data_IF_528863657719
#
_entry.id   IF_528863657719
#
_cell.length_a   1.000
_cell.length_b   1.000
_cell.length_c   1.000
_cell.angle_alpha   90.00
_cell.angle_beta   90.00
_cell.angle_gamma   90.00
#
_symmetry.space_group_name_H-M   'P 1'
#
loop_
_entity.id
_entity.type
_entity.pdbx_description
1 polymer ?
#
# COMPACT_ATOMS: atom_id res chain seq x y z
N UNK A 1 -28.72 6.17 3.17
CA UNK A 1 -27.36 5.44 3.17
C UNK A 1 -26.47 6.28 2.83
N UNK A 2 -26.37 7.24 2.05
CA UNK A 2 -25.07 7.97 1.44
C UNK A 2 -23.78 8.22 2.10
N UNK A 3 -24.29 8.92 3.23
CA UNK A 3 -23.55 9.36 4.35
C UNK A 3 -22.72 8.07 5.21
N UNK A 4 -22.79 7.20 5.19
CA UNK A 4 -22.77 5.80 5.86
C UNK A 4 -21.55 4.95 4.72
N UNK A 5 -21.84 5.39 3.70
CA UNK A 5 -21.43 4.81 2.24
C UNK A 5 -20.28 5.91 1.96
N UNK A 6 -20.24 6.64 2.72
CA UNK A 6 -19.28 8.09 2.46
C UNK A 6 -18.06 7.67 3.30
N UNK A 7 -18.45 7.67 4.82
CA UNK A 7 -17.53 7.32 5.87
C UNK A 7 -16.64 6.18 5.72
N UNK A 8 -17.67 5.23 5.19
CA UNK A 8 -16.80 3.82 4.89
C UNK A 8 -15.89 4.05 3.77
N UNK A 9 -15.89 4.92 2.39
CA UNK A 9 -15.21 4.60 1.40
C UNK A 9 -13.71 5.86 2.11
N UNK A 10 -14.23 6.66 2.96
CA UNK A 10 -13.22 7.84 3.41
C UNK A 10 -12.37 7.01 4.14
N UNK A 11 -12.52 5.98 5.47
CA UNK A 11 -11.64 5.55 6.30
C UNK A 11 -11.16 4.27 5.53
N UNK A 12 -11.49 3.61 4.38
CA UNK A 12 -11.18 2.22 3.27
C UNK A 12 -9.37 3.13 2.62
N UNK A 13 -9.87 4.34 2.28
CA UNK A 13 -9.09 5.31 1.16
C UNK A 13 -7.90 6.03 2.78
N UNK A 14 -8.35 6.51 3.77
CA UNK A 14 -7.19 6.23 4.50
C UNK A 14 -6.54 5.56 5.00
N UNK A 15 -6.98 4.31 5.08
CA UNK A 15 -6.15 2.89 5.44
C UNK A 15 -4.98 2.35 4.52
N UNK A 16 -6.02 2.32 3.25
CA UNK A 16 -4.92 2.04 2.62
C UNK A 16 -3.67 3.10 2.27
N UNK A 17 -4.46 4.28 1.63
CA UNK A 17 -3.23 5.21 2.19
C UNK A 17 -2.01 4.91 2.60
N UNK A 18 -2.37 4.56 4.13
CA UNK A 18 -1.40 5.16 5.40
C UNK A 18 -0.29 3.49 4.96
N UNK A 19 -1.30 2.17 4.24
CA UNK A 19 -0.44 1.74 4.30
C UNK A 19 0.76 1.34 3.03
N UNK A 20 -0.04 2.01 2.02
CA UNK A 20 0.88 2.55 0.88
C UNK A 20 2.24 3.26 1.40
N UNK A 21 2.21 4.37 1.95
CA UNK A 21 2.73 5.09 2.86
C UNK A 21 4.05 4.80 3.60
N UNK A 22 3.78 3.33 4.40
CA UNK A 22 4.61 3.10 4.94
C UNK A 22 4.84 1.62 4.47
N UNK A 23 4.80 1.40 3.50
CA UNK A 23 5.04 0.54 2.63
C UNK A 23 4.46 -1.17 3.51
N UNK A 24 3.09 -1.15 3.49
CA UNK A 24 2.86 -2.19 4.29
C UNK A 24 2.03 -3.09 3.51
N UNK A 25 2.13 -4.54 3.22
CA UNK A 25 1.61 -5.06 2.20
C UNK A 25 0.12 -5.21 2.35
N UNK A 26 -0.96 -4.19 2.68
CA UNK A 26 -2.02 -4.36 2.96
C UNK A 26 -2.94 -3.28 2.09
N UNK A 27 -4.19 -3.63 2.17
CA UNK A 27 -5.47 -2.85 1.26
C UNK A 27 -6.66 -3.03 1.87
N UNK A 28 -7.40 -2.24 2.35
CA UNK A 28 -8.43 -1.70 2.15
C UNK A 28 -9.51 -2.23 1.42
N UNK A 29 -10.43 -3.20 1.11
CA UNK A 29 -11.33 -3.08 -0.05
C UNK A 29 -12.50 -2.92 0.91
N UNK A 30 -13.43 -2.23 -0.28
CA UNK A 30 -15.30 -2.17 0.68
C UNK A 30 -16.20 -1.87 -0.66
N UNK A 31 -17.23 -2.08 0.32
CA UNK A 31 -18.54 -1.59 -0.80
C UNK A 31 -19.59 -1.13 0.16
N UNK A 32 -20.33 -0.36 -0.35
CA UNK A 32 -21.16 0.17 0.95
C UNK A 32 -20.76 0.87 2.47
N UNK A 33 -21.41 -0.17 3.42
CA UNK A 33 -20.75 -0.12 4.87
C UNK A 33 -19.73 -1.34 4.83
N UNK A 34 -19.58 -2.32 4.23
CA UNK A 34 -18.84 -3.61 4.40
C UNK A 34 -17.24 -2.83 3.87
N UNK A 35 -15.93 -2.96 4.99
CA UNK A 35 -14.76 -3.11 4.69
C UNK A 35 -14.14 -4.23 4.80
N UNK A 36 -13.58 -4.58 4.32
CA UNK A 36 -12.60 -5.80 4.85
C UNK A 36 -10.63 -5.70 4.17
N UNK A 37 -9.71 -5.92 5.25
CA UNK A 37 -8.46 -5.89 4.91
C UNK A 37 -8.00 -7.14 3.87
N UNK A 38 -7.62 -6.73 3.38
CA UNK A 38 -6.65 -7.20 1.94
C UNK A 38 -5.02 -7.30 2.04
N UNK A 39 -4.63 -8.94 2.00
CA UNK A 39 -3.38 -9.15 2.27
C UNK A 39 -2.82 -8.79 0.99
N UNK A 40 -1.86 -7.94 -0.05
CA UNK A 40 -1.05 -8.35 -1.07
C UNK A 40 -0.41 -9.13 -1.60
N UNK A 41 0.31 -9.75 -0.45
CA UNK A 41 1.39 -10.88 -0.33
C UNK A 41 1.18 -11.74 0.54
N UNK A 42 1.14 -13.13 0.51
CA UNK A 42 1.25 -14.17 2.22
C UNK A 42 2.19 -13.53 3.28
N UNK A 43 1.87 -13.20 4.35
CA UNK A 43 2.83 -13.48 5.56
C UNK A 43 1.96 -14.17 6.34
N UNK A 44 3.53 -15.04 7.06
CA UNK A 44 2.87 -16.17 8.15
C UNK A 44 2.48 -15.68 9.67
N UNK A 45 2.29 -14.09 9.71
CA UNK A 45 2.16 -13.19 10.77
C UNK A 45 1.08 -12.65 10.51
N UNK A 46 0.37 -12.72 9.55
CA UNK A 46 -0.77 -12.04 9.14
C UNK A 46 -2.05 -11.82 10.29
N UNK A 47 -2.02 -12.84 10.59
CA UNK A 47 -3.37 -12.84 11.88
C UNK A 47 -3.43 -11.87 13.49
N UNK A 48 -2.03 -11.49 13.14
CA UNK A 48 -1.41 -10.94 14.29
C UNK A 48 -2.58 -9.12 14.30
N UNK A 49 -2.07 -8.88 13.24
CA UNK A 49 -3.09 -7.40 12.94
C UNK A 49 -4.52 -7.54 13.72
N UNK A 50 -5.74 -8.54 13.39
CA UNK A 50 -6.48 -8.73 14.19
C UNK A 50 -6.65 -8.82 16.01
N UNK A 51 -5.50 -9.71 16.34
CA UNK A 51 -5.52 -9.87 17.60
C UNK A 51 -4.69 -8.11 18.37
N UNK A 52 -3.93 -7.76 17.22
CA UNK A 52 -3.82 -6.38 17.88
C UNK A 52 -4.43 -4.78 18.07
N UNK A 53 -5.55 -4.93 16.69
CA UNK A 53 -6.44 -4.20 16.95
C UNK A 53 -8.04 -4.59 17.95
N UNK A 54 -8.25 -5.62 18.72
CA UNK A 54 -8.79 -6.56 19.83
C UNK A 54 -8.04 -5.70 21.07
N UNK A 55 -6.64 -5.83 20.87
CA UNK A 55 -5.92 -5.34 22.18
C UNK A 55 -6.36 -3.68 22.17
N UNK A 56 -6.71 -3.19 21.32
CA UNK A 56 -7.03 -1.38 20.98
C UNK A 56 -7.95 -1.43 21.41
N UNK A 57 -9.29 -2.39 21.71
CA UNK A 57 -10.47 -1.72 22.02
C UNK A 57 -11.42 -2.52 20.57
N UNK A 58 -11.03 -2.43 19.57
CA UNK A 58 -11.98 -2.87 18.21
C UNK A 58 -12.14 -4.22 17.97
N UNK A 59 -12.99 -4.43 18.26
CA UNK A 59 -13.31 -5.37 17.97
C UNK A 59 -13.60 -6.49 16.52
N UNK A 60 -12.74 -6.97 15.95
CA UNK A 60 -12.55 -7.85 14.63
C UNK A 60 -12.42 -9.26 14.45
N UNK A 61 -12.71 -9.75 13.70
CA UNK A 61 -12.40 -11.71 13.24
C UNK A 61 -11.46 -11.34 12.09
N UNK A 62 -10.32 -12.31 12.31
CA UNK A 62 -9.83 -12.70 11.47
C UNK A 62 -10.29 -12.79 9.84
N UNK A 63 -9.55 -12.08 8.86
CA UNK A 63 -9.55 -12.08 8.06
C UNK A 63 -11.03 -12.17 7.52
N UNK A 64 -12.26 -11.41 8.38
CA UNK A 64 -13.61 -11.57 8.00
C UNK A 64 -13.96 -9.96 7.53
N UNK A 65 -15.11 -10.07 6.57
CA UNK A 65 -15.58 -8.56 6.53
C UNK A 65 -16.13 -7.84 7.69
N UNK A 66 -15.86 -6.63 7.33
CA UNK A 66 -16.54 -5.50 8.59
C UNK A 66 -17.34 -4.87 8.23
N UNK A 67 -17.95 -3.88 9.27
CA UNK A 67 -18.88 -3.33 8.91
C UNK A 67 -19.21 -2.28 9.52
N UNK A 68 -19.43 -0.57 8.88
CA UNK A 68 -19.81 0.63 9.95
C UNK A 68 -21.45 0.20 9.69
N UNK A 69 -22.10 0.82 10.87
CA UNK A 69 -23.35 1.13 11.34
C UNK A 69 -23.68 2.65 11.27
N UNK A 70 -24.68 3.19 11.22
CA UNK A 70 -25.44 4.38 11.51
C UNK A 70 -25.40 4.78 12.85
N UNK A 71 -24.74 3.74 13.69
CA UNK A 71 -24.93 4.00 15.44
C UNK A 71 -23.00 4.52 15.44
N UNK A 72 -22.30 4.52 14.46
CA UNK A 72 -20.95 4.99 14.35
C UNK A 72 -20.84 6.11 14.54
N UNK A 73 -20.00 7.08 15.21
CA UNK A 73 -19.97 8.66 15.24
C UNK A 73 -18.28 8.57 15.07
N UNK A 74 -18.43 9.37 14.15
CA UNK A 74 -16.65 10.54 13.95
C UNK A 74 -15.99 9.58 14.80
N UNK A 75 -15.74 9.68 15.97
CA UNK A 75 -15.26 9.17 17.23
C UNK A 75 -15.00 7.98 16.76
N UNK A 76 -15.93 7.32 16.94
CA UNK A 76 -15.41 5.76 17.20
C UNK A 76 -15.12 5.48 15.63
N UNK A 77 -15.13 5.92 14.53
CA UNK A 77 -14.48 5.94 13.36
C UNK A 77 -13.30 6.11 13.45
N UNK A 78 -12.76 7.23 13.98
CA UNK A 78 -11.57 7.48 13.90
C UNK A 78 -10.72 6.71 14.88
N UNK A 79 -11.20 6.24 15.87
CA UNK A 79 -10.26 5.55 16.70
C UNK A 79 -10.45 3.68 16.36
N UNK A 80 -11.22 3.73 15.48
CA UNK A 80 -10.75 2.02 14.21
C UNK A 80 -9.64 2.71 13.67
N UNK A 81 -9.50 4.10 12.85
CA UNK A 81 -8.31 4.22 12.03
C UNK A 81 -7.20 4.04 12.62
N UNK A 82 -7.30 4.60 14.07
CA UNK A 82 -6.44 4.86 15.02
C UNK A 82 -5.59 3.82 15.15
N UNK A 83 -6.00 2.91 15.85
CA UNK A 83 -6.01 1.36 16.30
C UNK A 83 -5.68 0.66 14.86
N UNK A 84 -6.27 0.77 13.94
CA UNK A 84 -5.76 -0.26 12.26
C UNK A 84 -3.89 0.97 12.31
N UNK A 85 -3.87 1.76 12.23
CA UNK A 85 -2.42 2.68 11.92
C UNK A 85 -1.47 2.05 13.19
N UNK A 86 -2.37 2.44 14.47
CA UNK A 86 -1.06 2.03 15.17
C UNK A 86 -0.18 0.45 15.48
N UNK A 87 -1.82 -0.49 14.65
CA UNK A 87 -1.33 -1.86 14.94
C UNK A 87 -0.16 -2.06 13.75
N UNK A 88 -0.33 -1.60 12.85
CA UNK A 88 0.97 -2.03 11.71
C UNK A 88 1.73 -1.27 12.45
N UNK A 89 1.98 -0.17 12.89
CA UNK A 89 3.34 0.41 12.62
C UNK A 89 4.16 -0.41 13.84
N UNK A 90 3.35 -1.04 15.18
CA UNK A 90 3.91 -1.58 16.01
C UNK A 90 4.52 -2.87 15.30
N UNK A 91 3.94 -3.78 14.90
CA UNK A 91 4.15 -5.28 14.00
C UNK A 91 4.99 -4.63 12.96
N UNK A 92 5.17 -3.74 12.11
CA UNK A 92 6.43 -3.60 11.11
C UNK A 92 7.66 -2.93 12.27
N UNK A 93 7.34 -2.28 13.62
CA UNK A 93 8.55 -2.07 14.52
C UNK A 93 9.04 -3.58 14.74
N UNK A 94 8.17 -4.32 15.04
CA UNK A 94 8.58 -5.74 16.02
C UNK A 94 8.75 -6.77 14.47
N UNK A 95 9.19 -6.66 13.30
CA UNK A 95 9.69 -7.20 12.30
C UNK A 95 8.54 -8.48 11.76
N UNK A 96 7.38 -7.60 12.15
CA UNK A 96 6.29 -9.00 11.69
C UNK A 96 4.99 -8.54 10.72
N UNK A 97 5.66 -7.46 10.23
CA UNK A 97 4.79 -7.08 8.85
C UNK A 97 6.00 -6.07 7.97
N UNK A 98 5.94 -6.12 7.06
CA UNK A 98 7.18 -5.74 5.83
C UNK A 98 6.75 -4.30 5.76
N UNK A 99 7.28 -3.56 5.75
CA UNK A 99 7.96 -2.44 5.74
C UNK A 99 8.93 -2.44 3.81
N UNK A 100 7.78 -2.48 3.31
CA UNK A 100 8.76 -2.35 1.90
C UNK A 100 8.67 -0.93 1.68
N UNK A 101 10.31 -0.28 1.79
CA UNK A 101 10.27 0.89 1.09
C UNK A 101 9.56 0.95 -0.47
N UNK A 102 8.39 1.17 -0.86
CA UNK A 102 7.80 1.53 -2.10
C UNK A 102 8.98 2.05 -3.17
N UNK A 103 10.09 0.95 -3.80
CA UNK A 103 9.96 1.98 -5.22
C UNK A 103 8.92 2.58 -5.68
N UNK A 104 9.25 3.49 -5.25
CA UNK A 104 8.33 5.03 -5.83
C UNK A 104 7.99 3.56 -7.64
N UNK A 105 7.43 3.34 -7.80
CA UNK A 105 7.26 3.02 -9.30
C UNK A 105 7.74 3.91 -10.17
N UNK A 106 8.77 3.73 -10.63
CA UNK A 106 9.31 5.07 -11.08
C UNK A 106 8.48 4.84 -12.36
N UNK A 107 7.65 6.16 -12.41
CA UNK A 107 7.09 6.43 -13.63
C UNK A 107 7.92 7.22 -14.45
N UNK A 108 8.11 5.90 -15.49
CA UNK A 108 8.97 6.63 -16.57
C UNK A 108 8.59 7.46 -17.19
N UNK A 109 8.49 8.57 -17.41
CA UNK A 109 8.00 9.51 -17.73
C UNK A 109 8.87 9.40 -19.17
N UNK A 110 8.22 9.11 -20.28
CA UNK A 110 9.11 9.24 -22.09
C UNK A 110 9.33 10.38 -21.87
N UNK A 111 8.96 11.41 -21.63
CA UNK A 111 8.55 13.19 -21.96
C UNK A 111 9.97 13.38 -20.36
N UNK A 112 10.11 13.09 -19.64
CA UNK A 112 11.18 13.98 -18.80
C UNK A 112 12.64 12.93 -18.80
N UNK A 113 13.24 12.01 -19.77
CA UNK A 113 14.59 11.37 -19.41
C UNK A 113 15.68 12.06 -18.59
N UNK A 114 16.32 10.87 -17.74
CA UNK A 114 17.33 11.64 -16.85
C UNK A 114 18.46 12.23 -17.18
N UNK A 115 18.58 11.35 -18.48
CA UNK A 115 19.80 12.07 -19.34
C UNK A 115 19.50 12.40 -20.49
N UNK A 116 19.83 13.24 -21.18
CA UNK A 116 19.74 14.14 -22.77
C UNK A 116 20.02 12.25 -23.71
N UNK A 117 19.28 11.73 -24.52
CA UNK A 117 19.38 11.16 -25.51
C UNK A 117 18.88 9.62 -24.96
N UNK A 118 18.91 9.64 -23.38
CA UNK A 118 17.87 8.10 -22.92
C UNK A 118 16.81 8.01 -23.65
N UNK A 119 16.67 6.81 -23.91
CA UNK A 119 15.37 6.08 -24.40
C UNK A 119 14.85 4.90 -23.18
N UNK A 120 13.28 4.89 -23.40
CA UNK A 120 13.17 3.86 -22.40
C UNK A 120 12.82 2.36 -23.10
N UNK A 121 13.35 1.77 -22.24
CA UNK A 121 13.63 -0.10 -23.04
C UNK A 121 13.28 -1.04 -21.86
N UNK A 122 13.06 -1.83 -22.42
CA UNK A 122 13.25 -3.12 -20.73
C UNK A 122 14.31 -3.76 -20.93
N UNK A 123 14.96 -3.82 -19.56
CA UNK A 123 16.07 -4.98 -19.03
C UNK A 123 16.05 -6.10 -18.95
N UNK A 124 16.70 -7.26 -19.40
CA UNK A 124 16.92 -8.87 -19.85
C UNK A 124 16.08 -9.34 -18.53
N UNK A 125 15.47 -8.50 -17.09
CA UNK A 125 14.55 -8.98 -16.28
C UNK A 125 13.05 -8.84 -16.90
N UNK A 126 12.61 -8.21 -17.78
CA UNK A 126 11.53 -7.55 -18.43
C UNK A 126 11.38 -5.94 -17.61
N UNK A 127 12.00 -5.42 -17.07
CA UNK A 127 11.69 -4.20 -16.15
C UNK A 127 12.01 -3.15 -16.68
N UNK A 128 11.42 -2.04 -16.94
CA UNK A 128 11.23 -0.62 -17.61
C UNK A 128 12.57 -0.15 -17.21
N UNK A 129 13.61 0.42 -18.20
CA UNK A 129 14.41 0.90 -17.90
C UNK A 129 15.47 2.28 -18.86
N UNK A 130 16.12 3.16 -18.21
CA UNK A 130 16.12 4.08 -19.30
C UNK A 130 17.26 3.46 -19.57
N UNK A 131 18.30 3.30 -21.64
CA UNK A 131 19.31 3.16 -22.48
C UNK A 131 19.91 4.48 -22.92
N UNK A 132 21.12 4.63 -22.94
CA UNK A 132 21.82 5.62 -23.52
C UNK A 132 22.48 4.82 -24.98
N UNK A 133 22.91 5.35 -26.14
CA UNK A 133 23.75 4.57 -26.75
C UNK A 133 25.05 4.54 -26.20
N UNK A 134 25.81 3.32 -26.50
CA UNK A 134 27.14 3.22 -26.03
C UNK A 134 27.69 4.06 -26.38
N UNK A 135 28.83 4.90 -25.95
CA UNK A 135 29.99 5.90 -27.16
C UNK A 135 30.62 5.49 -28.11
N UNK A 136 31.79 3.98 -27.30
CA UNK A 136 32.32 3.15 -28.03
C UNK A 136 31.86 2.36 -29.02
N UNK A 137 30.50 1.79 -28.58
CA UNK A 137 29.70 0.71 -29.92
C UNK A 137 28.06 1.28 -30.61
N UNK A 138 28.29 2.12 -31.29
CA UNK A 138 26.87 2.83 -31.59
C UNK A 138 25.41 2.01 -31.85
N UNK A 139 25.96 0.65 -31.99
CA UNK A 139 24.90 -0.64 -32.12
C UNK A 139 24.37 -0.75 -31.11
N UNK A 140 25.17 -0.54 -29.73
CA UNK A 140 25.19 -0.80 -28.31
C UNK A 140 24.25 0.40 -27.36
N UNK A 141 23.54 -0.27 -26.34
CA UNK A 141 22.91 0.59 -25.22
C UNK A 141 23.07 0.22 -24.06
N UNK A 142 23.48 1.05 -23.35
CA UNK A 142 23.90 1.21 -21.85
C UNK A 142 22.90 1.47 -21.09
N UNK A 143 22.66 0.69 -19.55
CA UNK A 143 21.54 1.34 -18.90
C UNK A 143 22.17 2.67 -18.29
N UNK A 144 20.96 3.59 -18.14
CA UNK A 144 21.48 4.37 -16.97
C UNK A 144 20.96 4.28 -15.78
N UNK A 145 21.67 4.21 -14.82
CA UNK A 145 21.36 4.46 -13.44
C UNK A 145 21.31 2.96 -12.94
N UNK A 146 22.13 2.52 -12.22
CA UNK A 146 21.82 1.59 -11.10
C UNK A 146 22.05 2.23 -9.93
#
# INVERSE_FOLDING_TARGET
QQRLNAATTALADELSAFCREHGAPLEIRHFASLWRVAWLEDHPLQDLLFAMMRSRGVHILDNFPCFLTTAHSEADIAHIAGAFKDSVRELQESEFLPRHKSPVSVVFDAAKPPVPGARLGKDPSGKPAWFVPNPDDPAKYLKVGA
#
